data_IF_287793408892
#
_entry.id   IF_287793408892
#
_cell.length_a   1.000
_cell.length_b   1.000
_cell.length_c   1.000
_cell.angle_alpha   90.00
_cell.angle_beta   90.00
_cell.angle_gamma   90.00
#
_symmetry.space_group_name_H-M   'P 1'
#
loop_
_entity.id
_entity.type
_entity.pdbx_description
1 polymer ?
#
# COMPACT_ATOMS: atom_id res chain seq x y z
N UNK A 1 17.25 -20.26 19.71
CA UNK A 1 15.86 -20.19 19.73
C UNK A 1 15.19 -21.33 18.76
N UNK A 2 14.38 -22.38 19.71
CA UNK A 2 13.62 -23.11 18.56
C UNK A 2 12.13 -22.07 18.12
N UNK A 3 11.42 -21.42 17.14
CA UNK A 3 10.25 -20.71 17.19
C UNK A 3 9.57 -21.59 16.04
N UNK A 4 8.20 -21.69 17.49
CA UNK A 4 7.23 -22.54 16.68
C UNK A 4 6.53 -21.83 15.45
N UNK A 5 6.63 -20.75 14.95
CA UNK A 5 5.83 -20.14 13.88
C UNK A 5 7.18 -19.74 12.80
N UNK A 6 7.12 -20.22 11.89
CA UNK A 6 7.46 -19.69 10.37
C UNK A 6 6.86 -17.63 9.76
N UNK A 7 7.98 -16.64 9.95
CA UNK A 7 7.39 -15.45 9.73
C UNK A 7 6.78 -15.12 8.38
N UNK A 8 5.72 -14.79 7.89
CA UNK A 8 4.85 -14.77 7.16
C UNK A 8 5.17 -13.79 6.48
N UNK A 9 5.81 -12.78 6.89
CA UNK A 9 6.58 -11.49 6.08
C UNK A 9 6.84 -11.87 4.84
N UNK A 10 6.35 -11.32 3.68
CA UNK A 10 6.33 -10.80 2.34
C UNK A 10 7.42 -10.09 1.92
N UNK A 11 8.69 -10.59 1.36
CA UNK A 11 9.78 -9.85 0.72
C UNK A 11 9.58 -9.28 -0.65
N UNK A 12 9.96 -8.62 -0.97
CA UNK A 12 9.92 -7.55 -2.40
C UNK A 12 9.73 -8.53 -3.38
N UNK A 13 10.18 -9.90 -3.35
CA UNK A 13 10.40 -11.09 -4.46
C UNK A 13 8.90 -11.78 -3.95
N UNK A 14 8.30 -11.68 -3.18
CA UNK A 14 7.13 -12.30 -3.10
C UNK A 14 7.10 -13.72 -2.10
N UNK A 15 8.36 -13.70 -1.42
CA UNK A 15 8.30 -15.22 -0.94
C UNK A 15 8.52 -14.49 0.82
N UNK A 16 8.20 -14.90 1.30
CA UNK A 16 8.11 -15.10 3.04
C UNK A 16 9.30 -15.67 3.65
N UNK A 17 9.45 -14.74 4.86
CA UNK A 17 10.57 -14.86 5.36
C UNK A 17 11.57 -15.91 5.59
N UNK A 18 10.18 -16.86 6.27
CA UNK A 18 10.19 -18.06 6.95
C UNK A 18 11.13 -18.41 7.78
N UNK A 19 11.79 -17.16 8.31
CA UNK A 19 12.81 -17.56 9.81
C UNK A 19 12.00 -17.91 10.79
N UNK A 20 12.49 -19.14 11.52
CA UNK A 20 11.92 -19.56 12.58
C UNK A 20 11.30 -18.16 14.56
N UNK A 21 10.45 -17.88 14.72
CA UNK A 21 10.20 -16.90 15.61
C UNK A 21 8.85 -17.43 16.55
N UNK A 22 8.88 -16.72 17.78
CA UNK A 22 8.41 -16.66 18.31
C UNK A 22 6.74 -16.42 18.59
N UNK A 23 6.17 -15.16 17.58
CA UNK A 23 5.10 -14.75 17.90
C UNK A 23 4.70 -15.16 16.01
N UNK A 24 3.35 -15.62 15.85
CA UNK A 24 2.41 -16.12 14.50
C UNK A 24 2.59 -14.73 13.81
N UNK A 25 2.61 -13.56 14.36
CA UNK A 25 2.28 -12.22 13.60
C UNK A 25 3.57 -12.33 12.57
N UNK A 26 4.57 -11.45 13.24
CA UNK A 26 5.85 -11.20 12.78
C UNK A 26 7.18 -11.67 13.69
N UNK A 27 8.09 -11.77 12.79
CA UNK A 27 9.20 -12.26 13.49
C UNK A 27 9.93 -10.55 14.40
N UNK A 28 11.22 -10.68 15.11
CA UNK A 28 11.95 -9.67 15.26
C UNK A 28 12.45 -8.68 14.61
N UNK A 29 13.16 -9.38 13.16
CA UNK A 29 13.00 -7.97 12.17
C UNK A 29 12.30 -7.34 11.27
N UNK A 30 11.24 -7.94 11.42
CA UNK A 30 9.73 -7.79 10.71
C UNK A 30 8.73 -7.15 11.34
N UNK A 31 8.74 -7.06 12.21
CA UNK A 31 7.79 -6.39 13.55
C UNK A 31 7.56 -4.66 13.61
N UNK A 32 8.93 -3.95 12.95
CA UNK A 32 8.84 -2.56 12.54
C UNK A 32 8.67 -2.34 10.95
N UNK A 33 8.92 -3.52 9.79
CA UNK A 33 8.77 -3.41 8.58
C UNK A 33 7.08 -3.03 7.89
N UNK A 34 7.51 -2.10 7.17
CA UNK A 34 6.16 -1.64 6.62
C UNK A 34 5.63 -2.41 5.86
N UNK A 35 3.95 -2.85 6.09
CA UNK A 35 3.15 -4.04 5.26
C UNK A 35 3.29 -3.37 3.95
N UNK A 36 3.24 -4.52 3.30
CA UNK A 36 3.36 -4.42 1.54
C UNK A 36 1.78 -5.13 1.50
N UNK A 37 0.83 -4.10 0.72
CA UNK A 37 -0.18 -4.17 0.41
C UNK A 37 -0.41 -4.39 -1.10
N UNK A 38 -0.95 -5.37 -1.76
CA UNK A 38 -1.23 -5.89 -2.90
C UNK A 38 -1.62 -3.88 -3.80
N UNK A 39 -1.03 -4.17 -5.01
CA UNK A 39 -1.24 -3.09 -6.18
C UNK A 39 -2.62 -2.87 -6.70
N UNK A 40 -3.28 -2.10 -6.30
CA UNK A 40 -4.63 -2.12 -6.38
C UNK A 40 -5.17 -2.53 -8.36
N UNK A 41 -4.06 -2.59 -8.95
CA UNK A 41 -4.01 -2.86 -10.66
C UNK A 41 -3.66 -3.85 -11.12
N UNK A 42 -2.55 -4.16 -10.81
CA UNK A 42 -2.01 -5.59 -11.28
C UNK A 42 -1.30 -6.63 -9.66
N UNK A 43 -2.12 -6.36 -8.34
CA UNK A 43 -2.33 -6.93 -7.60
C UNK A 43 -0.18 -7.45 -6.81
N UNK A 44 0.51 -6.69 -7.66
CA UNK A 44 1.84 -6.82 -6.95
C UNK A 44 2.42 -5.91 -5.77
N UNK A 45 3.07 -6.77 -4.86
CA UNK A 45 2.95 -6.37 -3.37
C UNK A 45 3.66 -4.77 -3.38
N UNK A 46 3.16 -3.96 -2.79
CA UNK A 46 3.81 -2.48 -2.55
C UNK A 46 3.46 -1.50 -1.40
N UNK A 47 4.46 -1.13 -0.86
CA UNK A 47 4.61 -0.31 0.70
C UNK A 47 4.51 1.10 -0.14
N UNK A 48 3.70 1.70 -1.25
CA UNK A 48 2.81 2.67 -1.30
C UNK A 48 1.91 3.08 -0.54
N UNK A 49 1.68 4.07 0.46
CA UNK A 49 1.06 4.55 0.42
C UNK A 49 -0.74 4.81 -0.11
N UNK A 50 -0.27 5.19 -1.15
CA UNK A 50 -1.92 5.07 -2.19
C UNK A 50 -2.15 3.73 -2.68
N UNK A 51 -1.39 2.56 -2.23
CA UNK A 51 -2.00 1.52 -2.80
C UNK A 51 -1.61 0.61 -4.19
N UNK A 52 -0.60 1.80 -4.78
CA UNK A 52 -0.41 1.35 -6.04
C UNK A 52 1.20 1.65 -6.03
N UNK A 53 1.70 0.69 -7.23
CA UNK A 53 2.98 0.22 -7.19
C UNK A 53 3.55 1.31 -8.52
N UNK A 54 5.12 1.04 -8.93
CA UNK A 54 5.81 2.53 -9.49
C UNK A 54 4.60 2.57 -10.56
N UNK A 55 4.75 1.69 -11.47
CA UNK A 55 4.40 1.36 -12.23
C UNK A 55 2.72 2.31 -12.67
N UNK A 56 2.06 2.26 -11.98
CA UNK A 56 0.58 2.64 -11.76
C UNK A 56 0.45 4.13 -11.04
N UNK A 57 1.42 4.74 -10.40
CA UNK A 57 1.34 5.41 -9.22
C UNK A 57 1.82 6.89 -10.04
N UNK A 58 1.59 6.93 -11.07
CA UNK A 58 1.81 8.15 -12.08
C UNK A 58 0.62 8.32 -12.88
N UNK A 59 0.06 7.61 -13.04
CA UNK A 59 -1.57 7.70 -13.45
C UNK A 59 -2.39 8.30 -12.07
N UNK A 60 -1.85 7.59 -11.06
CA UNK A 60 -2.90 7.56 -10.20
C UNK A 60 -3.33 9.19 -9.51
N UNK A 61 -1.57 9.67 -9.62
CA UNK A 61 -1.98 11.00 -9.04
C UNK A 61 -2.14 11.97 -10.18
N UNK A 62 -1.68 11.79 -11.83
CA UNK A 62 -2.82 12.85 -12.73
C UNK A 62 -3.84 12.65 -12.41
N UNK A 63 -4.37 11.78 -12.14
CA UNK A 63 -6.33 11.84 -12.13
C UNK A 63 -6.92 11.75 -10.84
N UNK A 64 -5.87 11.95 -9.46
CA UNK A 64 -6.35 12.35 -8.70
C UNK A 64 -6.33 14.35 -8.72
N UNK A 65 -5.50 14.68 -8.99
CA UNK A 65 -5.41 15.77 -9.37
C UNK A 65 -6.38 16.83 -10.43
N UNK A 66 -6.62 16.28 -11.37
CA UNK A 66 -7.88 16.32 -12.14
C UNK A 66 -9.35 16.20 -11.95
N UNK A 67 -8.89 15.14 -10.77
CA UNK A 67 -10.52 15.00 -10.40
C UNK A 67 -10.83 16.22 -9.24
N UNK A 68 -9.62 16.31 -8.31
CA UNK A 68 -9.79 17.53 -7.30
C UNK A 68 -9.92 18.57 -8.24
N UNK A 69 -9.49 19.24 -9.11
CA UNK A 69 -9.38 20.59 -9.96
C UNK A 69 -11.41 20.36 -10.13
N UNK A 70 -12.03 19.56 -11.00
CA UNK A 70 -13.20 19.41 -11.28
C UNK A 70 -14.31 19.25 -9.93
N UNK A 71 -14.23 18.38 -8.84
CA UNK A 71 -14.72 18.70 -7.09
C UNK A 71 -14.57 20.12 -7.14
N UNK A 72 -13.78 20.99 -7.67
CA UNK A 72 -13.45 22.28 -6.88
C UNK A 72 -14.59 23.58 -7.52
N UNK A 73 -14.46 23.02 -8.95
CA UNK A 73 -15.10 23.70 -10.19
C UNK A 73 -16.86 23.55 -9.66
N UNK A 74 -17.15 22.29 -9.54
CA UNK A 74 -18.38 22.11 -9.47
C UNK A 74 -19.29 22.64 -8.02
N UNK A 75 -17.98 22.86 -6.79
CA UNK A 75 -18.68 23.30 -5.59
C UNK A 75 -18.72 24.38 -5.90
N UNK A 76 -17.61 25.71 -6.79
CA UNK A 76 -17.52 26.80 -6.60
C UNK A 76 -19.42 27.47 -7.82
N UNK A 77 -19.34 26.51 -8.71
CA UNK A 77 -20.48 26.61 -9.77
C UNK A 77 -21.81 26.61 -8.18
N UNK A 78 -21.74 25.66 -7.47
CA UNK A 78 -22.57 25.85 -6.75
C UNK A 78 -23.22 26.61 -5.66
N UNK A 79 -22.18 26.99 -5.02
CA UNK A 79 -21.88 28.57 -4.69
C UNK A 79 -22.39 29.46 -4.95
N UNK A 80 -22.00 29.57 -6.75
CA UNK A 80 -22.65 30.83 -7.24
C UNK A 80 -24.10 31.02 -7.22
N UNK A 81 -25.11 29.28 -7.32
CA UNK A 81 -26.05 29.62 -8.01
C UNK A 81 -27.36 29.85 -6.38
N UNK A 82 -26.41 30.14 -5.41
CA UNK A 82 -27.16 30.41 -4.02
C UNK A 82 -27.14 31.65 -3.69
#
# INVERSE_FOLDING_TARGET
MIGEYSCPFLCNTGKACGNPCIHPEECRFHWKSKKWLPCSNCGKPTASACGRCPLHIRGYYVTRHYNRLRLESLRSEMQERL
#
